data_IF_150629773380
#
_entry.id   IF_150629773380
#
_cell.length_a   1.000
_cell.length_b   1.000
_cell.length_c   1.000
_cell.angle_alpha   90.00
_cell.angle_beta   90.00
_cell.angle_gamma   90.00
#
_symmetry.space_group_name_H-M   'P 1'
#
loop_
_entity.id
_entity.type
_entity.pdbx_description
1 polymer ?
#
# COMPACT_ATOMS: atom_id res chain seq x y z
N UNK A 1 7.91 7.60 0.07
CA UNK A 1 6.04 7.80 -0.56
C UNK A 1 6.50 9.26 -0.75
N UNK A 2 5.64 9.63 -1.59
CA UNK A 2 5.20 11.19 -1.96
C UNK A 2 4.19 11.74 -1.70
N UNK A 3 3.57 10.64 -1.31
CA UNK A 3 1.52 11.07 -0.81
C UNK A 3 1.02 10.34 -0.09
N UNK A 4 0.07 10.68 0.51
CA UNK A 4 -1.12 9.38 1.12
C UNK A 4 -2.42 9.13 -0.33
N UNK A 5 -2.62 7.90 -0.60
CA UNK A 5 -3.54 7.83 -1.53
C UNK A 5 -4.87 7.66 -1.27
N UNK A 6 -4.95 7.44 -0.23
CA UNK A 6 -6.44 6.80 0.76
C UNK A 6 -6.17 6.29 1.94
N UNK A 7 -7.39 6.65 2.73
CA UNK A 7 -7.77 5.66 4.09
C UNK A 7 -9.14 4.89 3.52
N UNK A 8 -9.07 3.14 3.91
CA UNK A 8 -9.93 2.79 3.11
C UNK A 8 -10.69 2.30 4.37
N UNK A 9 -11.92 2.13 4.16
CA UNK A 9 -12.31 1.39 5.13
C UNK A 9 -13.46 0.46 4.34
N UNK A 10 -12.75 -1.06 4.24
CA UNK A 10 -13.58 -1.86 3.54
C UNK A 10 -13.39 -3.49 4.20
N UNK A 11 -14.93 -4.31 4.46
CA UNK A 11 -15.28 -5.36 4.67
C UNK A 11 -14.45 -6.22 3.32
N UNK A 12 -14.31 -7.27 4.08
CA UNK A 12 -13.78 -8.38 3.14
C UNK A 12 -14.63 -9.84 3.12
N UNK A 13 -15.53 -9.97 2.47
CA UNK A 13 -16.28 -11.28 2.28
C UNK A 13 -15.25 -12.48 2.84
N UNK A 14 -14.29 -12.66 2.00
CA UNK A 14 -13.92 -13.53 2.22
C UNK A 14 -12.82 -13.95 3.72
N UNK A 15 -12.51 -13.31 4.09
CA UNK A 15 -11.61 -13.04 5.56
C UNK A 15 -12.38 -12.74 6.47
N UNK A 16 -14.18 -12.57 5.79
CA UNK A 16 -14.99 -12.19 7.45
C UNK A 16 -14.27 -11.37 8.12
N UNK A 17 -13.55 -9.99 7.84
CA UNK A 17 -13.30 -9.20 8.52
C UNK A 17 -13.38 -7.47 8.05
N UNK A 18 -12.99 -6.76 8.87
CA UNK A 18 -13.13 -5.24 8.55
C UNK A 18 -11.42 -4.72 8.44
N UNK A 19 -11.36 -3.75 7.60
CA UNK A 19 -9.72 -3.27 7.58
C UNK A 19 -10.25 -1.93 7.07
N UNK A 20 -9.22 -1.67 7.49
CA UNK A 20 -8.51 0.04 7.53
C UNK A 20 -7.14 0.10 6.80
N UNK A 21 -7.70 0.54 5.65
CA UNK A 21 -6.23 0.29 4.72
C UNK A 21 -5.87 1.62 4.45
N UNK A 22 -4.61 1.91 4.70
CA UNK A 22 -3.72 3.50 4.45
C UNK A 22 -2.96 3.06 3.46
N UNK A 23 -3.34 3.79 1.82
CA UNK A 23 -2.28 3.42 0.70
C UNK A 23 -1.73 4.46 0.14
N UNK A 24 -0.11 4.44 -0.17
CA UNK A 24 0.68 5.57 -0.11
C UNK A 24 1.03 5.61 -1.56
N UNK A 25 1.74 6.18 -2.35
CA UNK A 25 2.28 6.37 -3.45
C UNK A 25 3.65 6.59 -3.93
N UNK A 26 4.24 6.93 -4.85
CA UNK A 26 5.53 7.14 -5.17
C UNK A 26 6.32 6.57 -6.14
N UNK A 27 7.31 7.14 -6.64
CA UNK A 27 8.08 6.40 -7.84
C UNK A 27 8.85 5.24 -7.13
N UNK A 28 8.91 4.30 -7.54
CA UNK A 28 9.94 2.97 -7.63
C UNK A 28 10.39 2.84 -8.43
N UNK A 29 11.92 2.64 -8.43
CA UNK A 29 12.59 1.96 -9.36
C UNK A 29 13.45 1.37 -8.94
N UNK A 30 13.79 -0.06 -10.13
CA UNK A 30 13.81 -1.31 -10.59
C UNK A 30 14.99 -0.99 -9.46
N UNK A 31 15.25 -2.61 -8.36
CA UNK A 31 16.81 -2.43 -7.87
C UNK A 31 18.31 -2.33 -8.23
N UNK A 32 18.99 -2.42 -7.95
CA UNK A 32 20.41 -2.03 -8.61
C UNK A 32 20.74 -3.77 -8.97
N UNK A 33 20.57 -4.44 -7.62
CA UNK A 33 20.57 -5.63 -7.57
C UNK A 33 19.26 -6.59 -7.41
N UNK A 34 18.92 -8.21 -7.75
CA UNK A 34 18.31 -8.91 -7.31
C UNK A 34 17.45 -8.68 -5.65
N UNK A 35 16.35 -8.41 -5.14
CA UNK A 35 16.06 -8.27 -3.87
C UNK A 35 15.98 -9.75 -3.19
N UNK A 36 16.52 -9.91 -2.51
CA UNK A 36 15.66 -11.10 -1.64
C UNK A 36 14.44 -10.93 -0.98
N UNK A 37 13.41 -11.83 -1.73
CA UNK A 37 12.13 -11.93 -1.36
C UNK A 37 12.17 -12.43 -0.05
N UNK A 38 11.10 -12.22 0.40
CA UNK A 38 10.21 -12.82 1.57
C UNK A 38 9.52 -14.42 0.65
N UNK A 39 9.75 -15.32 1.66
CA UNK A 39 9.54 -16.40 1.46
C UNK A 39 8.43 -16.60 0.40
N UNK A 40 6.89 -15.71 1.05
CA UNK A 40 5.55 -15.71 0.20
C UNK A 40 5.44 -15.06 -0.72
N UNK A 41 6.54 -14.31 -1.24
CA UNK A 41 6.56 -13.79 -2.38
C UNK A 41 7.03 -14.43 -3.50
N UNK A 42 6.08 -15.61 -4.43
CA UNK A 42 6.56 -15.63 -5.78
C UNK A 42 7.24 -14.99 -6.65
N UNK A 43 7.17 -13.68 -6.74
CA UNK A 43 7.97 -12.77 -7.80
C UNK A 43 7.53 -11.54 -8.19
N UNK A 44 7.99 -10.34 -8.69
CA UNK A 44 7.76 -9.27 -8.79
C UNK A 44 7.37 -8.87 -10.14
N UNK A 45 6.28 -8.27 -10.55
CA UNK A 45 6.26 -7.79 -11.76
C UNK A 45 5.93 -6.01 -11.69
N UNK A 46 6.59 -5.27 -13.20
CA UNK A 46 5.81 -4.29 -13.34
C UNK A 46 4.84 -4.36 -14.41
N UNK A 47 3.25 -3.85 -14.07
CA UNK A 47 2.22 -4.23 -15.02
C UNK A 47 1.70 -2.81 -15.19
N UNK A 48 0.60 -2.93 -16.40
CA UNK A 48 -0.12 -1.41 -16.72
C UNK A 48 -0.99 -1.26 -16.08
N UNK A 49 -2.24 -0.56 -15.40
CA UNK A 49 -3.41 -0.62 -14.98
C UNK A 49 -4.36 -1.80 -15.89
N UNK A 50 -4.06 -1.81 -17.47
CA UNK A 50 -4.87 -2.52 -17.93
C UNK A 50 -4.72 -4.08 -17.82
N UNK A 51 -3.09 -4.24 -17.72
CA UNK A 51 -3.02 -5.70 -17.52
C UNK A 51 -3.52 -5.98 -15.86
N UNK A 52 -3.19 -5.31 -14.89
CA UNK A 52 -3.61 -5.49 -13.45
C UNK A 52 -5.52 -5.78 -14.01
N UNK A 53 -5.83 -4.75 -14.80
CA UNK A 53 -7.29 -5.18 -14.38
C UNK A 53 -7.97 -6.59 -15.14
N UNK A 54 -7.15 -6.61 -16.41
CA UNK A 54 -7.11 -8.20 -16.96
C UNK A 54 -7.24 -9.34 -16.23
N UNK A 55 -6.66 -9.23 -15.23
CA UNK A 55 -6.38 -10.12 -13.96
C UNK A 55 -6.90 -10.01 -12.68
N UNK A 56 -7.88 -9.05 -12.39
CA UNK A 56 -9.00 -8.87 -11.76
C UNK A 56 -9.26 -9.68 -10.94
N UNK A 57 -9.80 -11.02 -11.64
CA UNK A 57 -10.57 -12.41 -10.81
C UNK A 57 -9.14 -12.93 -9.75
N UNK A 58 -7.53 -12.87 -10.07
CA UNK A 58 -6.34 -13.93 -9.26
C UNK A 58 -6.16 -12.12 -8.18
N UNK A 59 -6.37 -11.04 -8.16
CA UNK A 59 -5.97 -10.16 -7.37
C UNK A 59 -6.68 -10.68 -6.01
N UNK A 60 -5.57 -10.22 -4.70
CA UNK A 60 -5.84 -10.73 -3.56
C UNK A 60 -7.09 -9.86 -2.82
N UNK A 61 -7.57 -8.57 -3.25
CA UNK A 61 -8.60 -7.92 -3.08
C UNK A 61 -9.27 -7.06 -3.96
N UNK A 62 -10.36 -6.91 -4.45
CA UNK A 62 -11.02 -5.63 -5.57
C UNK A 62 -10.32 -4.21 -5.12
N UNK A 63 -9.20 -4.07 -3.37
CA UNK A 63 -8.67 -3.01 -3.10
C UNK A 63 -7.41 -2.60 -3.85
N UNK A 64 -7.07 -3.58 -4.68
CA UNK A 64 -5.85 -3.42 -5.59
C UNK A 64 -6.65 -2.16 -6.71
N UNK A 65 -6.86 -2.87 -7.38
CA UNK A 65 -7.55 -2.10 -8.70
C UNK A 65 -8.04 -0.25 -8.32
N UNK A 66 -8.94 -0.26 -7.09
CA UNK A 66 -9.35 1.05 -6.19
C UNK A 66 -7.98 1.61 -6.30
N UNK A 67 -7.42 1.19 -5.52
CA UNK A 67 -6.11 2.12 -5.02
C UNK A 67 -5.71 2.63 -6.46
N UNK A 68 -5.11 1.78 -7.82
CA UNK A 68 -4.61 2.03 -9.07
C UNK A 68 -5.42 2.95 -9.42
N UNK A 69 -6.65 2.59 -9.39
CA UNK A 69 -7.83 3.93 -10.14
C UNK A 69 -7.75 5.07 -9.31
N UNK A 70 -7.71 5.03 -8.31
CA UNK A 70 -7.32 6.20 -7.46
C UNK A 70 -5.87 7.32 -7.65
N UNK A 71 -5.33 6.25 -7.91
CA UNK A 71 -3.99 7.00 -8.25
C UNK A 71 -4.11 7.44 -10.01
N UNK A 72 -4.91 7.00 -10.75
CA UNK A 72 -5.24 7.19 -12.06
C UNK A 72 -5.90 8.67 -12.13
N UNK A 73 -6.56 8.72 -11.37
CA UNK A 73 -7.71 9.88 -11.20
C UNK A 73 -7.29 10.89 -10.27
N UNK A 74 -5.77 11.05 -10.20
CA UNK A 74 -4.95 12.22 -9.47
C UNK A 74 -4.97 12.24 -7.91
N UNK A 75 -5.70 11.57 -6.96
CA UNK A 75 -6.03 11.81 -5.98
C UNK A 75 -4.37 11.53 -4.82
N UNK A 76 -4.11 12.51 -4.48
CA UNK A 76 -3.04 12.68 -3.62
C UNK A 76 -2.91 13.89 -2.33
N UNK A 77 -3.03 12.94 -1.45
CA UNK A 77 -2.74 13.65 -0.19
C UNK A 77 -1.77 14.37 0.76
N UNK A 78 -1.48 15.21 1.34
CA UNK A 78 0.03 15.42 1.74
C UNK A 78 0.09 14.47 2.73
N UNK A 79 1.53 14.07 2.91
CA UNK A 79 1.83 13.26 3.42
C UNK A 79 1.67 13.60 5.33
N UNK A 80 2.11 14.97 5.43
CA UNK A 80 1.41 15.29 7.16
C UNK A 80 0.17 15.05 7.53
N UNK A 81 -0.77 14.83 6.42
CA UNK A 81 -2.26 14.28 7.11
C UNK A 81 -2.25 13.39 8.09
N UNK A 82 -1.16 12.22 7.77
CA UNK A 82 -0.58 11.30 9.01
C UNK A 82 -0.01 12.26 10.41
N UNK A 83 -0.40 11.94 11.41
CA UNK A 83 0.38 11.93 12.44
C UNK A 83 0.62 10.95 13.55
N UNK A 84 1.84 10.76 13.87
CA UNK A 84 2.55 10.21 14.89
C UNK A 84 2.26 10.48 16.24
N UNK A 85 1.29 9.95 17.57
CA UNK A 85 0.91 10.44 18.62
C UNK A 85 1.96 9.68 19.34
N UNK A 86 2.96 10.41 20.45
CA UNK A 86 3.64 9.90 21.03
C UNK A 86 4.95 9.31 21.22
N UNK A 87 5.58 9.49 19.95
CA UNK A 87 6.80 9.04 19.73
C UNK A 87 8.10 9.38 20.49
N UNK A 88 7.92 10.64 21.55
CA UNK A 88 8.99 11.00 22.60
C UNK A 88 8.73 10.13 23.37
N UNK A 89 7.78 9.50 24.13
CA UNK A 89 7.70 8.80 25.22
C UNK A 89 8.58 7.41 24.83
N UNK A 90 8.80 7.21 23.46
CA UNK A 90 9.21 5.43 23.52
C UNK A 90 10.44 5.61 23.35
N UNK A 91 10.99 6.44 22.73
CA UNK A 91 12.30 6.95 23.24
C UNK A 91 12.94 7.40 24.87
N UNK A 92 12.11 7.55 25.24
CA UNK A 92 12.85 7.47 26.70
C UNK A 92 13.22 6.11 27.62
N UNK A 93 12.00 4.75 26.76
CA UNK A 93 11.84 3.83 27.89
C UNK A 93 13.06 3.05 27.35
N UNK A 94 13.71 3.64 26.06
CA UNK A 94 14.57 2.62 25.53
C UNK A 94 16.17 2.74 26.00
N UNK A 95 16.52 3.93 26.49
CA UNK A 95 17.91 4.54 27.06
C UNK A 95 17.75 4.51 28.24
N UNK A 96 17.57 3.38 28.67
CA UNK A 96 17.90 3.30 30.35
C UNK A 96 18.73 1.59 30.48
#
# INVERSE_FOLDING_TARGET
PTAVLGLYHWFSERDDATFLRVAFCGVAQAPSTTPELDPVIIATHWLTREQVLAQQNRLRSPMVLRCIDDYCSGTRFPLSCLAEAGFEERLRQVGG
#
